data_IF_712454955671
#
_entry.id   IF_712454955671
#
_cell.length_a   1.000
_cell.length_b   1.000
_cell.length_c   1.000
_cell.angle_alpha   90.00
_cell.angle_beta   90.00
_cell.angle_gamma   90.00
#
_symmetry.space_group_name_H-M   'P 1'
#
loop_
_entity.id
_entity.type
_entity.pdbx_description
1 polymer ?
#
# COMPACT_ATOMS: atom_id res chain seq x y z
N UNK A 1 9.06 -5.60 -7.10
CA UNK A 1 9.87 -6.55 -6.67
C UNK A 1 10.88 -5.78 -6.15
N UNK A 2 11.28 -5.70 -4.29
CA UNK A 2 12.14 -5.49 -3.74
C UNK A 2 13.51 -5.66 -4.58
N UNK A 3 14.50 -4.65 -4.77
CA UNK A 3 15.36 -4.68 -5.63
C UNK A 3 17.05 -5.21 -4.51
N UNK A 4 16.88 -6.60 -4.68
CA UNK A 4 17.61 -7.28 -3.03
C UNK A 4 19.26 -7.39 -3.89
N UNK A 5 19.78 -7.09 -4.96
CA UNK A 5 20.54 -7.18 -5.47
C UNK A 5 21.36 -5.49 -5.09
N UNK A 6 20.87 -4.79 -5.31
CA UNK A 6 21.13 -3.27 -4.45
C UNK A 6 20.84 -2.65 -2.92
N UNK A 7 20.46 -3.75 -2.09
CA UNK A 7 20.40 -3.30 -0.86
C UNK A 7 21.62 -3.55 -0.08
N UNK A 8 21.65 -2.55 1.11
CA UNK A 8 23.15 -2.85 1.72
C UNK A 8 23.07 -4.06 2.11
N UNK A 9 24.61 -4.92 2.38
CA UNK A 9 24.87 -5.95 3.08
C UNK A 9 24.98 -5.14 4.57
N UNK A 10 24.27 -5.64 5.37
CA UNK A 10 24.87 -5.38 7.08
C UNK A 10 25.71 -6.51 7.36
N UNK A 11 26.95 -6.08 8.45
CA UNK A 11 27.06 -6.92 9.31
C UNK A 11 26.06 -7.25 10.42
N UNK A 12 25.97 -8.71 10.91
CA UNK A 12 25.86 -9.64 12.22
C UNK A 12 25.66 -8.62 13.17
N UNK A 13 24.83 -7.65 13.79
CA UNK A 13 24.89 -7.14 15.41
C UNK A 13 24.96 -8.50 16.34
N UNK A 14 25.21 -7.73 17.43
CA UNK A 14 24.44 -8.86 18.49
C UNK A 14 22.76 -8.61 18.90
N UNK A 15 22.58 -7.61 18.47
CA UNK A 15 20.60 -7.39 18.64
C UNK A 15 20.61 -6.81 19.84
N UNK A 16 19.45 -6.69 20.51
CA UNK A 16 19.13 -5.91 21.70
C UNK A 16 19.20 -7.18 22.79
N UNK A 17 19.60 -6.88 23.80
CA UNK A 17 19.54 -8.09 25.29
C UNK A 17 18.01 -8.42 26.08
N UNK A 18 17.33 -7.71 25.71
CA UNK A 18 16.27 -7.87 26.30
C UNK A 18 15.48 -9.31 26.60
N UNK A 19 15.85 -10.45 25.90
CA UNK A 19 14.98 -11.48 25.87
C UNK A 19 16.82 -12.58 26.19
N UNK A 20 17.62 -12.09 26.89
CA UNK A 20 19.02 -12.62 26.89
C UNK A 20 19.13 -14.04 27.56
N UNK A 21 18.05 -13.85 28.07
CA UNK A 21 18.19 -15.70 29.25
C UNK A 21 17.04 -16.36 28.49
N UNK A 22 16.36 -16.01 27.49
CA UNK A 22 15.37 -16.70 27.23
C UNK A 22 15.62 -17.76 26.21
N UNK A 23 15.31 -19.01 26.02
CA UNK A 23 15.54 -19.96 24.83
C UNK A 23 14.19 -20.45 24.52
N UNK A 24 14.20 -20.18 22.89
CA UNK A 24 13.41 -20.46 22.16
C UNK A 24 13.66 -21.51 20.88
N UNK A 25 12.82 -22.81 21.18
CA UNK A 25 12.16 -24.10 20.08
C UNK A 25 11.64 -23.44 19.06
N UNK A 26 11.98 -23.30 17.42
CA UNK A 26 10.99 -23.25 16.67
C UNK A 26 10.25 -24.44 16.37
N UNK A 27 9.10 -24.77 15.85
CA UNK A 27 8.44 -25.46 15.16
C UNK A 27 7.74 -24.82 14.04
N UNK A 28 7.72 -23.98 13.99
CA UNK A 28 6.91 -23.26 13.04
C UNK A 28 7.45 -23.68 11.49
N UNK A 29 6.63 -23.29 10.80
CA UNK A 29 6.91 -23.88 8.95
C UNK A 29 6.37 -22.85 8.19
N UNK A 30 5.90 -21.92 8.79
CA UNK A 30 4.95 -20.76 7.68
C UNK A 30 6.29 -19.55 7.87
N UNK A 31 6.10 -18.81 6.94
CA UNK A 31 6.70 -17.31 6.98
C UNK A 31 7.10 -16.48 8.39
N UNK A 32 5.42 -16.43 8.47
CA UNK A 32 5.46 -15.84 9.89
C UNK A 32 5.80 -16.05 11.21
N UNK A 33 5.70 -17.68 11.10
CA UNK A 33 6.36 -18.03 12.31
C UNK A 33 8.41 -17.85 12.37
N UNK A 34 8.67 -18.38 11.35
CA UNK A 34 10.27 -17.95 10.88
C UNK A 34 10.96 -16.48 11.25
N UNK A 35 10.36 -15.64 10.89
CA UNK A 35 10.30 -14.00 11.51
C UNK A 35 9.65 -13.64 12.48
N UNK A 36 8.49 -14.67 13.24
CA UNK A 36 8.25 -14.38 14.55
C UNK A 36 9.66 -14.72 15.96
N UNK A 37 10.22 -15.62 14.91
CA UNK A 37 12.01 -16.22 16.09
C UNK A 37 13.08 -15.55 15.37
N UNK A 38 13.14 -14.96 14.27
CA UNK A 38 14.15 -14.11 13.96
C UNK A 38 14.01 -12.89 14.89
N UNK A 39 12.39 -12.15 14.91
CA UNK A 39 12.59 -11.07 16.16
C UNK A 39 12.85 -11.15 17.51
N UNK A 40 12.77 -12.62 18.03
CA UNK A 40 13.08 -12.75 19.07
C UNK A 40 14.59 -13.09 19.35
N UNK A 41 15.16 -13.49 18.76
CA UNK A 41 16.71 -13.63 18.53
C UNK A 41 17.21 -12.49 18.28
N UNK A 42 16.40 -11.27 17.84
CA UNK A 42 17.17 -9.53 17.11
C UNK A 42 16.82 -9.23 18.78
N UNK A 43 15.84 -10.01 19.74
CA UNK A 43 15.77 -9.03 21.12
C UNK A 43 16.27 -9.74 22.04
N UNK A 44 17.79 -10.65 21.47
CA UNK A 44 18.72 -11.79 22.30
C UNK A 44 18.26 -12.76 22.83
N UNK A 45 17.14 -13.39 22.15
CA UNK A 45 16.96 -14.74 22.33
C UNK A 45 18.10 -15.66 21.90
N UNK A 46 18.19 -16.91 22.40
CA UNK A 46 18.32 -18.22 21.69
C UNK A 46 17.76 -18.79 21.51
N UNK A 47 17.67 -18.89 20.12
CA UNK A 47 16.42 -19.65 19.30
C UNK A 47 17.23 -20.88 18.69
N UNK A 48 16.49 -21.83 18.47
CA UNK A 48 17.09 -23.33 17.50
C UNK A 48 15.50 -23.41 16.53
N UNK A 49 15.67 -23.37 15.55
CA UNK A 49 14.42 -24.16 14.86
C UNK A 49 15.07 -25.74 14.41
N UNK A 50 13.91 -26.34 14.60
CA UNK A 50 14.06 -27.53 13.84
C UNK A 50 12.88 -27.77 12.86
N UNK A 51 13.64 -28.78 11.68
CA UNK A 51 12.71 -28.90 10.80
C UNK A 51 12.34 -30.32 10.24
N UNK A 52 11.70 -30.53 9.30
CA UNK A 52 11.38 -31.88 8.71
C UNK A 52 12.76 -32.20 8.23
N UNK A 53 13.51 -33.25 8.46
CA UNK A 53 14.22 -33.61 7.29
C UNK A 53 13.76 -33.96 6.11
N UNK A 54 14.96 -33.56 5.22
CA UNK A 54 14.89 -33.84 3.60
C UNK A 54 14.11 -32.77 3.18
N UNK A 55 13.01 -32.14 3.88
CA UNK A 55 12.06 -30.82 3.29
C UNK A 55 12.36 -29.63 3.62
N UNK A 56 12.93 -29.22 4.95
CA UNK A 56 12.55 -28.32 5.36
C UNK A 56 11.17 -27.24 5.78
N UNK A 57 11.07 -26.18 6.23
CA UNK A 57 9.90 -25.58 6.61
C UNK A 57 9.29 -24.92 5.37
N UNK A 58 7.74 -24.91 5.13
CA UNK A 58 7.23 -24.77 4.07
C UNK A 58 7.40 -23.85 3.09
N UNK A 59 8.27 -22.75 3.59
CA UNK A 59 8.61 -21.40 3.11
C UNK A 59 9.92 -21.89 1.70
N UNK A 60 10.70 -23.03 2.07
CA UNK A 60 11.41 -23.61 0.92
C UNK A 60 11.07 -23.66 -0.22
N UNK A 61 9.90 -24.22 -0.57
CA UNK A 61 9.29 -24.23 -1.36
C UNK A 61 7.91 -23.50 -1.98
N UNK A 62 8.07 -22.25 -1.02
CA UNK A 62 7.06 -21.15 -1.48
C UNK A 62 8.19 -20.29 -2.59
N UNK A 63 7.47 -19.61 -3.56
CA UNK A 63 7.52 -19.05 -5.00
C UNK A 63 7.37 -20.43 -6.15
N UNK A 64 6.34 -20.11 -6.84
CA UNK A 64 6.56 -20.41 -8.05
C UNK A 64 7.52 -20.60 -9.41
N UNK A 65 8.46 -21.40 -9.29
CA UNK A 65 9.41 -21.58 -9.69
C UNK A 65 9.50 -20.83 -11.37
N UNK A 66 8.12 -21.19 -12.00
CA UNK A 66 7.81 -20.59 -13.29
C UNK A 66 6.57 -20.10 -13.65
N UNK A 67 6.25 -18.66 -12.35
CA UNK A 67 4.50 -17.98 -13.28
C UNK A 67 5.06 -17.06 -12.23
N UNK A 68 5.23 -15.67 -12.70
CA UNK A 68 4.56 -14.33 -12.27
C UNK A 68 3.49 -14.05 -11.44
N UNK A 69 3.08 -12.79 -11.29
CA UNK A 69 1.99 -12.61 -10.80
C UNK A 69 0.87 -12.37 -12.06
N UNK A 70 1.22 -12.53 -12.97
CA UNK A 70 0.54 -12.09 -14.28
C UNK A 70 -0.07 -13.01 -14.99
N UNK A 71 0.79 -14.07 -14.83
CA UNK A 71 0.44 -15.53 -15.26
C UNK A 71 0.06 -15.93 -14.28
N UNK A 72 -0.33 -16.18 -13.10
CA UNK A 72 -1.36 -16.81 -12.06
C UNK A 72 -2.63 -16.05 -12.40
N UNK A 73 -2.77 -14.94 -12.73
CA UNK A 73 -3.86 -14.00 -12.93
C UNK A 73 -4.81 -14.57 -14.44
N UNK A 74 -4.21 -15.15 -15.43
CA UNK A 74 -4.21 -15.81 -16.33
C UNK A 74 -4.94 -16.74 -16.14
N UNK A 75 -4.30 -17.70 -15.34
CA UNK A 75 -4.84 -18.84 -14.99
C UNK A 75 -6.01 -18.88 -13.69
N UNK A 76 -6.06 -18.39 -13.26
CA UNK A 76 -7.11 -17.62 -12.06
C UNK A 76 -8.39 -17.18 -13.21
N UNK A 77 -8.48 -16.57 -13.83
CA UNK A 77 -9.05 -16.14 -15.24
C UNK A 77 -9.87 -17.29 -15.75
N UNK A 78 -8.98 -17.90 -16.15
CA UNK A 78 -9.23 -19.17 -16.89
C UNK A 78 -10.50 -20.27 -16.18
N UNK A 79 -9.83 -20.37 -14.70
CA UNK A 79 -10.51 -21.26 -13.96
C UNK A 79 -11.40 -20.68 -13.04
N UNK A 80 -12.12 -18.91 -13.30
CA UNK A 80 -13.19 -18.42 -12.69
C UNK A 80 -12.68 -17.99 -11.12
N UNK A 81 -11.48 -18.53 -10.54
CA UNK A 81 -11.07 -17.91 -9.52
C UNK A 81 -10.38 -16.44 -9.32
N UNK A 82 -11.34 -15.95 -8.18
CA UNK A 82 -11.55 -14.43 -7.81
C UNK A 82 -9.15 -14.09 -7.46
N UNK A 83 -9.34 -13.50 -8.40
CA UNK A 83 -7.46 -12.98 -8.63
C UNK A 83 -7.75 -11.55 -9.06
N UNK A 84 -7.01 -10.67 -8.35
CA UNK A 84 -6.35 -9.32 -9.37
C UNK A 84 -5.17 -8.38 -8.85
N UNK A 85 -4.89 -7.77 -9.78
CA UNK A 85 -3.43 -7.48 -9.22
C UNK A 85 -2.78 -6.65 -8.06
N UNK A 86 -2.06 -6.70 -7.28
CA UNK A 86 -1.63 -5.40 -6.64
C UNK A 86 -0.88 -4.44 -7.70
N UNK A 87 -1.68 -3.54 -7.72
CA UNK A 87 -1.52 -2.83 -8.10
C UNK A 87 -0.63 -1.18 -7.01
N UNK A 88 0.45 -0.89 -7.75
CA UNK A 88 1.04 0.56 -7.45
C UNK A 88 0.08 1.78 -7.68
N UNK A 89 0.58 2.78 -6.90
CA UNK A 89 0.16 3.86 -6.70
C UNK A 89 0.11 4.53 -8.31
N UNK A 90 0.73 4.34 -8.51
CA UNK A 90 1.65 4.80 -10.42
C UNK A 90 0.24 3.89 -11.46
N UNK A 91 0.04 2.91 -11.32
CA UNK A 91 -0.76 2.22 -12.07
C UNK A 91 -2.08 2.61 -11.95
N UNK A 92 -2.05 2.73 -10.52
CA UNK A 92 -4.02 2.40 -10.19
C UNK A 92 -4.35 3.94 -10.64
N UNK A 93 -3.51 5.06 -10.75
CA UNK A 93 -4.18 6.68 -11.51
C UNK A 93 -4.11 6.31 -12.87
N UNK A 94 -3.90 5.01 -13.56
CA UNK A 94 -4.44 5.08 -14.80
C UNK A 94 -5.15 3.98 -15.19
N UNK A 95 -5.91 3.18 -13.80
CA UNK A 95 -6.76 2.20 -14.13
C UNK A 95 -7.95 2.84 -14.75
N UNK A 96 -8.34 2.13 -15.78
CA UNK A 96 -9.80 2.34 -16.74
C UNK A 96 -11.15 2.32 -15.80
N UNK A 97 -11.55 1.33 -15.03
CA UNK A 97 -12.51 1.80 -14.24
C UNK A 97 -12.37 2.72 -13.24
N UNK A 98 -11.19 2.59 -12.39
CA UNK A 98 -11.15 4.47 -11.66
C UNK A 98 -11.08 5.25 -12.41
N UNK A 99 -11.04 5.41 -13.95
CA UNK A 99 -11.32 7.14 -14.52
C UNK A 99 -12.58 7.13 -15.09
N UNK A 100 -13.17 5.92 -15.67
CA UNK A 100 -14.64 6.04 -15.89
C UNK A 100 -15.43 5.99 -14.97
N UNK A 101 -15.17 5.90 -13.40
CA UNK A 101 -16.01 6.32 -12.84
C UNK A 101 -15.64 7.16 -11.88
N UNK A 102 -15.18 8.26 -12.66
CA UNK A 102 -14.55 9.65 -12.18
C UNK A 102 -13.68 9.92 -11.40
N UNK A 103 -12.75 8.43 -10.09
CA UNK A 103 -12.15 8.51 -9.18
C UNK A 103 -11.06 9.33 -9.30
N UNK A 104 -10.44 9.46 -10.50
CA UNK A 104 -9.20 9.98 -10.67
C UNK A 104 -9.80 11.38 -12.21
N UNK A 105 -9.31 12.67 -12.11
CA UNK A 105 -10.01 13.89 -12.77
C UNK A 105 -8.83 14.83 -12.74
N UNK A 106 -9.05 15.74 -13.52
CA UNK A 106 -8.09 17.40 -13.66
C UNK A 106 -9.36 18.44 -13.58
N UNK A 107 -8.90 19.17 -12.66
CA UNK A 107 -9.51 20.73 -12.56
C UNK A 107 -8.78 21.45 -13.09
N UNK A 108 -9.23 22.84 -13.82
CA UNK A 108 -8.67 23.61 -14.13
C UNK A 108 -8.74 25.00 -13.59
N UNK A 109 -8.08 25.55 -12.77
CA UNK A 109 -8.50 27.01 -11.64
C UNK A 109 -7.14 28.10 -12.56
N UNK A 110 -7.27 29.19 -11.87
CA UNK A 110 -6.54 30.34 -11.90
C UNK A 110 -5.12 29.92 -11.91
N UNK A 111 -4.34 29.32 -10.85
CA UNK A 111 -3.23 28.43 -10.78
C UNK A 111 -2.57 27.44 -11.52
N UNK A 112 -3.82 26.95 -12.81
CA UNK A 112 -3.32 25.85 -13.48
C UNK A 112 -4.26 24.45 -13.53
N UNK A 113 -4.03 24.16 -14.13
CA UNK A 113 -4.60 21.76 -14.35
C UNK A 113 -3.81 21.58 -13.17
N UNK A 114 -4.73 21.06 -11.79
CA UNK A 114 -4.67 20.13 -11.17
C UNK A 114 -5.03 18.78 -11.02
N UNK A 115 -4.21 17.98 -10.35
CA UNK A 115 -4.97 16.45 -10.14
C UNK A 115 -6.11 16.32 -8.87
N UNK A 116 -7.21 15.85 -9.37
CA UNK A 116 -8.50 15.38 -8.05
C UNK A 116 -8.71 14.02 -8.35
N UNK A 117 -8.76 13.96 -6.63
CA UNK A 117 -9.49 12.19 -6.10
C UNK A 117 -10.93 12.74 -6.02
N UNK A 118 -11.64 11.98 -6.73
CA UNK A 118 -13.49 12.09 -6.77
C UNK A 118 -13.68 11.11 -5.29
N UNK A 119 -14.44 11.28 -4.92
CA UNK A 119 -15.64 10.50 -3.55
C UNK A 119 -15.67 8.93 -3.64
N UNK A 120 -15.83 8.63 -4.89
CA UNK A 120 -16.23 7.31 -5.20
C UNK A 120 -17.98 7.20 -4.96
N UNK A 121 -18.82 7.40 -4.62
CA UNK A 121 -19.93 7.97 -4.58
C UNK A 121 -20.61 8.15 -5.78
N UNK A 122 -21.18 7.30 -6.05
CA UNK A 122 -22.79 7.57 -7.20
C UNK A 122 -23.76 7.09 -6.85
N UNK A 123 -25.12 7.97 -7.40
CA UNK A 123 -26.01 7.77 -7.19
C UNK A 123 -26.99 7.97 -8.77
N UNK A 124 -27.64 6.86 -9.15
CA UNK A 124 -28.28 7.18 -9.86
C UNK A 124 -27.20 7.11 -11.49
N UNK A 125 -26.20 6.51 -11.49
CA UNK A 125 -24.76 6.82 -12.06
C UNK A 125 -24.18 8.01 -12.42
N UNK A 126 -24.91 9.10 -11.44
CA UNK A 126 -23.91 10.37 -11.32
C UNK A 126 -23.38 10.66 -10.29
N UNK A 127 -21.81 10.25 -10.77
CA UNK A 127 -21.09 10.73 -8.99
C UNK A 127 -20.81 12.26 -9.08
N UNK A 128 -20.68 12.42 -8.21
CA UNK A 128 -20.43 13.89 -7.20
C UNK A 128 -18.29 13.98 -7.68
N UNK A 129 -18.36 15.08 -9.06
CA UNK A 129 -17.08 15.50 -9.39
C UNK A 129 -16.99 17.09 -7.75
N UNK A 130 -16.02 17.97 -8.26
CA UNK A 130 -16.02 18.71 -7.97
C UNK A 130 -17.05 20.02 -8.25
N UNK A 131 -17.56 20.81 -7.74
CA UNK A 131 -18.50 21.71 -7.85
C UNK A 131 -18.12 23.10 -8.38
N UNK A 132 -16.88 23.48 -7.76
CA UNK A 132 -15.93 25.02 -7.79
C UNK A 132 -14.78 24.29 -8.26
N UNK A 133 -13.65 24.90 -8.42
CA UNK A 133 -12.13 24.42 -8.47
C UNK A 133 -11.87 25.26 -7.08
N UNK A 134 -10.71 24.90 -7.00
CA UNK A 134 -10.13 25.89 -5.61
C UNK A 134 -10.21 27.24 -5.60
N UNK A 135 -10.44 27.93 -4.78
CA UNK A 135 -10.40 29.40 -5.11
C UNK A 135 -9.25 30.10 -5.06
N UNK A 136 -8.88 31.14 -5.46
CA UNK A 136 -7.55 31.62 -5.43
C UNK A 136 -7.80 32.80 -3.73
N UNK A 137 -6.63 32.64 -3.38
CA UNK A 137 -6.48 33.14 -2.32
C UNK A 137 -7.24 34.94 -2.14
N UNK A 138 -8.27 34.58 -1.17
CA UNK A 138 -9.18 35.71 -0.97
C UNK A 138 -10.82 35.82 -1.66
N UNK A 139 -10.59 35.15 -2.93
CA UNK A 139 -12.03 35.10 -3.77
C UNK A 139 -12.68 35.53 -3.19
N UNK A 140 -13.59 34.73 -1.90
CA UNK A 140 -14.37 35.42 -1.36
C UNK A 140 -14.65 36.40 0.00
N UNK A 141 -12.97 36.94 0.34
CA UNK A 141 -13.08 37.82 1.26
C UNK A 141 -14.08 39.07 1.63
N UNK A 142 -14.11 40.12 0.54
CA UNK A 142 -14.68 41.13 0.39
C UNK A 142 -16.52 40.60 0.35
N UNK A 143 -16.72 39.14 0.30
CA UNK A 143 -18.38 39.19 -0.02
C UNK A 143 -18.15 38.51 1.26
N UNK A 144 -17.76 38.13 1.80
CA UNK A 144 -18.44 37.04 3.08
C UNK A 144 -17.88 38.72 4.19
N UNK A 145 -16.65 39.88 4.23
CA UNK A 145 -16.74 40.71 5.14
C UNK A 145 -18.17 42.10 5.12
N UNK A 146 -18.27 41.98 3.76
CA UNK A 146 -19.59 42.55 3.59
C UNK A 146 -21.19 42.24 3.87
N UNK A 147 -21.28 40.74 4.25
CA UNK A 147 -22.24 39.94 4.42
C UNK A 147 -22.62 40.31 5.73
N UNK A 148 -21.42 39.25 6.61
CA UNK A 148 -20.97 38.90 8.01
C UNK A 148 -21.01 39.98 9.26
N UNK A 149 -20.21 41.21 8.75
CA UNK A 149 -19.71 42.10 9.27
C UNK A 149 -19.99 43.75 9.23
N UNK A 150 -20.78 44.23 7.85
CA UNK A 150 -20.99 44.66 7.63
C UNK A 150 -19.81 46.02 6.91
N UNK A 151 -18.99 45.41 6.85
CA UNK A 151 -17.78 46.22 6.85
C UNK A 151 -17.92 46.67 4.66
N UNK A 152 -17.62 48.19 4.79
CA UNK A 152 -17.23 48.71 3.75
C UNK A 152 -16.14 48.32 3.09
N UNK A 153 -15.94 48.42 1.88
CA UNK A 153 -15.03 47.56 0.89
C UNK A 153 -12.84 48.00 1.42
N UNK A 154 -12.44 47.41 1.67
CA UNK A 154 -10.61 47.47 2.13
C UNK A 154 -10.15 48.10 0.88
#
# INVERSE_FOLDING_TARGET
MIPVETLPTLEASSGLELLKSVRVLDLTTSVAGSYGTQFLADLGAEATKVERVGAGGDTRAWGSPFLNGGEWLAIFREYRIPGSPINRIDQVVFDHQLLADGTFYSVEDAAGKSSQVGLGIRFDRQGATHRRAPPPLCADTDRVLRERVGMAEV
#
